data_IF_640285902781
#
_entry.id   IF_640285902781
#
_cell.length_a   1.000
_cell.length_b   1.000
_cell.length_c   1.000
_cell.angle_alpha   90.00
_cell.angle_beta   90.00
_cell.angle_gamma   90.00
#
_symmetry.space_group_name_H-M   'P 1'
#
loop_
_entity.id
_entity.type
_entity.pdbx_description
1 polymer ?
#
# COMPACT_ATOMS: atom_id res chain seq x y z
N UNK A 1 -5.50 -22.07 -20.46
CA UNK A 1 -4.47 -22.13 -19.51
C UNK A 1 -4.86 -21.82 -17.47
N UNK A 2 -3.72 -22.77 -17.14
CA UNK A 2 -3.79 -22.29 -15.78
C UNK A 2 -3.19 -20.65 -15.43
N UNK A 3 -4.25 -20.21 -14.19
CA UNK A 3 -4.29 -19.08 -13.56
C UNK A 3 -3.71 -19.13 -12.30
N UNK A 4 -2.65 -18.64 -11.96
CA UNK A 4 -1.84 -17.69 -10.80
C UNK A 4 -2.15 -17.20 -10.76
N UNK A 5 -1.44 -16.45 -9.29
CA UNK A 5 -1.67 -15.22 -8.11
C UNK A 5 -0.15 -15.01 -7.63
N UNK A 6 0.25 -14.06 -7.70
CA UNK A 6 1.55 -13.36 -6.68
C UNK A 6 0.79 -13.32 -5.21
N UNK A 7 1.52 -13.14 -3.91
CA UNK A 7 1.06 -13.18 -3.55
C UNK A 7 0.53 -11.38 -3.14
N UNK A 8 0.96 -10.54 -3.94
CA UNK A 8 1.01 -9.33 -4.07
C UNK A 8 -0.73 -8.79 -4.59
N UNK A 9 -1.02 -9.94 -6.05
CA UNK A 9 -1.84 -9.81 -6.47
C UNK A 9 -3.25 -10.31 -5.73
N UNK A 10 -3.14 -11.41 -4.73
CA UNK A 10 -4.22 -11.48 -4.03
C UNK A 10 -4.12 -10.26 -2.81
N UNK A 11 -3.17 -9.74 -2.54
CA UNK A 11 -3.16 -8.69 -1.30
C UNK A 11 -4.08 -8.00 -1.65
N UNK A 12 -3.73 -6.85 -3.46
CA UNK A 12 -4.54 -6.33 -4.08
C UNK A 12 -5.82 -6.10 -3.93
N UNK A 13 -6.26 -7.48 -4.21
CA UNK A 13 -7.45 -7.78 -4.49
C UNK A 13 -8.61 -8.04 -3.38
N UNK A 14 -7.61 -8.60 -2.31
CA UNK A 14 -8.65 -8.77 -0.70
C UNK A 14 -8.44 -7.01 -0.17
N UNK A 15 -8.07 -6.54 -0.57
CA UNK A 15 -7.64 -5.04 0.23
C UNK A 15 -8.60 -4.20 -0.71
N UNK A 16 -8.80 -4.33 -1.86
CA UNK A 16 -9.79 -3.64 -2.96
C UNK A 16 -11.27 -3.82 -2.36
N UNK A 17 -11.55 -5.40 -2.20
CA UNK A 17 -12.81 -5.83 -2.01
C UNK A 17 -13.17 -5.49 -0.95
N UNK A 18 -12.11 -6.11 0.25
CA UNK A 18 -12.55 -5.52 2.19
C UNK A 18 -13.19 -4.00 1.79
N UNK A 19 -12.06 -2.83 1.69
CA UNK A 19 -12.56 -1.51 1.40
C UNK A 19 -13.70 -1.24 0.97
N UNK A 20 -13.97 -1.64 -0.45
CA UNK A 20 -15.34 -1.44 -1.15
C UNK A 20 -16.65 -2.29 0.07
N UNK A 21 -16.24 -3.68 0.40
CA UNK A 21 -17.40 -4.14 1.12
C UNK A 21 -17.89 -3.73 2.44
N UNK A 22 -17.03 -2.88 3.11
CA UNK A 22 -17.53 -1.82 4.31
C UNK A 22 -18.52 -0.81 3.93
N UNK A 23 -18.73 -0.35 2.53
CA UNK A 23 -18.76 0.90 2.59
C UNK A 23 -20.21 0.48 1.37
N UNK A 24 -19.96 -0.91 0.27
CA UNK A 24 -21.03 -0.73 -0.61
C UNK A 24 -20.62 -2.65 -0.89
N UNK A 25 -21.37 -3.46 -0.25
CA UNK A 25 -20.89 -4.76 -0.48
C UNK A 25 -21.34 -5.40 -2.19
N UNK A 26 -22.84 -4.87 -2.84
CA UNK A 26 -22.81 -5.09 -4.06
C UNK A 26 -21.88 -4.73 -4.79
N UNK A 27 -21.57 -3.09 -4.60
CA UNK A 27 -20.21 -2.84 -5.80
C UNK A 27 -19.05 -3.73 -5.63
N UNK A 28 -18.69 -4.18 -3.77
CA UNK A 28 -17.71 -5.39 -4.47
C UNK A 28 -17.65 -6.93 -4.83
N UNK A 29 -19.10 -6.90 -4.94
CA UNK A 29 -19.35 -7.73 -5.72
C UNK A 29 -19.49 -8.06 -6.98
N UNK A 30 -19.45 -6.76 -7.48
CA UNK A 30 -19.22 -6.49 -9.13
C UNK A 30 -17.86 -6.52 -9.36
N UNK A 31 -17.17 -5.88 -8.59
CA UNK A 31 -15.66 -5.46 -8.98
C UNK A 31 -15.40 -7.06 -8.59
N UNK A 32 -15.40 -7.82 -8.32
CA UNK A 32 -14.67 -9.31 -7.96
C UNK A 32 -15.37 -9.46 -9.12
N UNK A 33 -16.23 -10.29 -9.62
CA UNK A 33 -17.52 -10.59 -10.76
C UNK A 33 -16.52 -9.42 -12.23
N UNK A 34 -15.96 -8.49 -11.81
CA UNK A 34 -15.87 -7.86 -13.19
C UNK A 34 -13.69 -8.15 -13.20
N UNK A 35 -13.45 -7.99 -11.93
CA UNK A 35 -11.85 -8.60 -12.06
C UNK A 35 -11.85 -10.23 -12.71
N UNK A 36 -12.50 -11.07 -12.12
CA UNK A 36 -12.66 -12.84 -12.14
C UNK A 36 -13.09 -12.60 -13.90
N UNK A 37 -13.75 -12.10 -14.58
CA UNK A 37 -14.37 -12.20 -16.03
C UNK A 37 -13.46 -11.79 -16.81
N UNK A 38 -12.56 -10.62 -16.28
CA UNK A 38 -11.42 -9.99 -17.30
C UNK A 38 -10.40 -11.32 -16.95
N UNK A 39 -9.72 -11.52 -16.30
CA UNK A 39 -8.60 -12.51 -16.30
C UNK A 39 -9.37 -14.19 -16.59
N UNK A 40 -10.39 -14.10 -16.58
CA UNK A 40 -10.79 -15.75 -17.69
C UNK A 40 -10.89 -15.01 -19.27
N UNK A 41 -11.06 -14.11 -19.37
CA UNK A 41 -10.91 -13.84 -21.30
C UNK A 41 -9.50 -13.56 -21.19
N UNK A 42 -8.23 -13.22 -20.49
CA UNK A 42 -6.94 -13.03 -20.46
C UNK A 42 -6.70 -14.60 -20.30
N UNK A 43 -7.08 -15.54 -19.96
CA UNK A 43 -6.61 -16.82 -19.67
C UNK A 43 -7.04 -17.81 -20.86
N UNK A 44 -7.98 -17.50 -21.79
CA UNK A 44 -8.47 -17.85 -22.80
C UNK A 44 -8.17 -17.16 -24.27
N UNK A 45 -6.82 -15.99 -23.63
CA UNK A 45 -6.42 -15.54 -24.54
C UNK A 45 -7.22 -14.81 -26.27
N UNK A 46 -8.55 -14.24 -25.63
CA UNK A 46 -9.59 -14.18 -26.23
C UNK A 46 -9.05 -11.91 -26.85
N UNK A 47 -7.95 -11.82 -25.94
CA UNK A 47 -6.93 -10.19 -26.39
C UNK A 47 -6.00 -10.32 -25.51
N UNK A 48 -4.84 -9.43 -25.54
CA UNK A 48 -3.77 -9.52 -24.93
C UNK A 48 -3.68 -8.05 -24.75
N UNK A 49 -3.24 -7.25 -23.60
CA UNK A 49 -2.72 -6.16 -23.22
C UNK A 49 -1.21 -5.41 -23.57
N UNK A 50 -1.28 -4.10 -23.89
CA UNK A 50 0.11 -3.80 -24.10
C UNK A 50 1.24 -3.84 -23.39
N UNK A 51 2.35 -4.42 -23.88
CA UNK A 51 3.93 -4.59 -22.52
C UNK A 51 4.13 -3.30 -22.24
N UNK A 52 4.67 -3.74 -20.86
CA UNK A 52 4.79 -2.46 -20.11
C UNK A 52 6.07 -3.48 -19.59
N UNK A 53 7.41 -2.61 -19.11
CA UNK A 53 8.21 -2.68 -18.21
C UNK A 53 8.07 -1.85 -16.83
N UNK A 54 7.91 -2.77 -15.78
CA UNK A 54 8.19 -2.20 -14.39
C UNK A 54 9.59 -2.10 -13.95
N UNK A 55 9.21 -1.10 -12.89
CA UNK A 55 10.67 -0.68 -12.36
C UNK A 55 11.74 -2.18 -11.89
N UNK A 56 10.89 -3.14 -11.37
CA UNK A 56 12.11 -4.31 -11.16
C UNK A 56 12.72 -4.32 -12.52
N UNK A 57 12.57 -4.27 -13.46
CA UNK A 57 13.24 -4.86 -15.12
C UNK A 57 12.27 -6.25 -15.28
N UNK A 58 11.18 -6.54 -14.32
CA UNK A 58 10.14 -7.31 -15.20
C UNK A 58 9.36 -7.38 -16.22
N UNK A 59 9.20 -7.83 -17.26
CA UNK A 59 8.10 -7.49 -18.12
C UNK A 59 6.80 -7.98 -18.34
N UNK A 60 5.76 -7.12 -18.32
CA UNK A 60 4.66 -7.55 -18.05
C UNK A 60 3.71 -7.16 -19.20
N UNK A 61 2.65 -7.37 -19.11
CA UNK A 61 1.10 -7.37 -20.07
C UNK A 61 0.45 -6.13 -18.87
N UNK A 62 -0.32 -5.28 -19.21
CA UNK A 62 -1.29 -4.88 -18.98
C UNK A 62 -2.88 -4.28 -19.59
N UNK A 63 -3.88 -4.68 -18.56
CA UNK A 63 -5.51 -4.65 -18.89
C UNK A 63 -5.96 -3.84 -18.51
N UNK A 64 -6.82 -2.87 -18.49
CA UNK A 64 -7.97 -1.85 -17.89
C UNK A 64 -8.63 -2.43 -17.48
N UNK A 65 -9.10 -2.32 -16.27
CA UNK A 65 -10.76 -2.63 -15.63
C UNK A 65 -11.05 -2.18 -15.09
N UNK A 66 -11.09 -0.35 -15.23
CA UNK A 66 -11.87 0.75 -14.51
C UNK A 66 -12.47 0.61 -13.03
N UNK A 67 -11.88 0.94 -12.06
CA UNK A 67 -10.75 1.96 -11.88
C UNK A 67 -9.57 1.33 -11.85
N UNK A 68 -9.49 -0.21 -11.58
CA UNK A 68 -8.52 -1.12 -11.53
C UNK A 68 -7.18 -1.51 -12.87
N UNK A 69 -5.96 -1.51 -12.65
CA UNK A 69 -5.52 -2.33 -13.87
C UNK A 69 -4.69 -3.67 -13.44
N UNK A 70 -4.85 -4.35 -13.90
CA UNK A 70 -4.26 -5.62 -14.11
C UNK A 70 -3.11 -6.11 -14.85
N UNK A 71 -1.68 -6.18 -14.03
CA UNK A 71 -0.80 -6.50 -14.44
C UNK A 71 -0.63 -8.12 -14.69
N UNK A 72 0.22 -8.67 -15.68
CA UNK A 72 -0.08 -10.36 -15.53
C UNK A 72 1.18 -10.71 -16.57
N UNK A 73 1.72 -11.38 -16.68
CA UNK A 73 2.48 -12.47 -17.43
C UNK A 73 2.21 -13.51 -18.27
N UNK A 74 2.76 -13.85 -19.04
CA UNK A 74 2.02 -14.83 -19.96
C UNK A 74 2.69 -16.00 -20.39
N UNK A 75 2.93 -17.33 -19.88
CA UNK A 75 3.72 -18.57 -19.73
C UNK A 75 2.86 -19.31 -20.76
N UNK A 76 3.90 -20.48 -21.48
CA UNK A 76 2.99 -21.25 -22.32
C UNK A 76 1.37 -21.91 -22.10
N UNK A 77 1.63 -21.99 -20.45
CA UNK A 77 0.21 -23.03 -20.07
C UNK A 77 -0.06 -22.17 -18.86
N UNK A 78 0.49 -21.03 -18.26
CA UNK A 78 0.23 -20.06 -17.43
C UNK A 78 -0.16 -18.82 -17.74
N UNK A 79 -1.24 -17.95 -16.83
CA UNK A 79 -1.29 -16.98 -17.14
C UNK A 79 -1.11 -15.85 -15.26
N UNK A 80 0.02 -15.77 -15.29
CA UNK A 80 0.27 -15.28 -13.76
C UNK A 80 0.27 -13.91 -13.71
N UNK A 81 -0.90 -13.74 -12.48
CA UNK A 81 -1.34 -12.12 -12.35
C UNK A 81 -0.35 -12.14 -11.08
N UNK A 82 0.30 -10.97 -11.65
CA UNK A 82 1.26 -10.20 -10.88
C UNK A 82 0.64 -8.90 -10.10
N UNK A 83 -0.54 -8.09 -10.34
CA UNK A 83 -0.76 -7.33 -9.40
C UNK A 83 -2.15 -6.74 -10.06
N UNK A 84 -3.08 -6.29 -9.03
CA UNK A 84 -4.06 -5.87 -9.26
C UNK A 84 -4.48 -3.85 -8.71
N UNK A 85 -3.98 -2.97 -9.31
CA UNK A 85 -3.72 -1.80 -8.48
C UNK A 85 -5.27 -1.04 -8.98
N UNK A 86 -5.64 -0.02 -7.72
CA UNK A 86 -6.25 0.88 -8.23
C UNK A 86 -5.50 2.29 -9.60
N UNK A 87 -5.89 2.38 -10.65
CA UNK A 87 -5.17 3.65 -11.15
C UNK A 87 -5.47 4.85 -11.13
N UNK A 88 -6.12 5.03 -9.95
CA UNK A 88 -6.21 6.80 -9.20
C UNK A 88 -5.43 6.62 -8.03
N UNK A 89 -5.31 5.41 -7.05
CA UNK A 89 -4.76 5.63 -5.96
C UNK A 89 -3.07 5.17 -6.30
N UNK A 90 -2.30 6.63 -6.08
CA UNK A 90 -0.91 6.18 -6.52
C UNK A 90 -0.25 5.06 -5.77
N UNK A 91 0.38 4.25 -6.40
CA UNK A 91 0.56 2.83 -5.41
C UNK A 91 1.72 3.64 -4.63
N UNK A 92 0.88 3.32 -2.89
CA UNK A 92 1.43 3.40 -1.90
C UNK A 92 2.77 2.85 -1.69
N UNK A 93 2.62 1.32 -2.62
CA UNK A 93 3.79 0.72 -2.48
C UNK A 93 4.58 0.18 -3.86
N UNK A 94 5.39 0.30 -4.43
CA UNK A 94 6.40 0.86 -5.55
C UNK A 94 6.51 -1.00 -5.62
N UNK A 95 6.22 -1.25 -6.89
CA UNK A 95 6.46 -2.66 -7.67
C UNK A 95 7.82 -3.44 -7.36
N UNK A 96 7.49 -4.13 -6.40
CA UNK A 96 8.86 -5.42 -6.82
C UNK A 96 8.20 -6.46 -6.59
N UNK A 97 8.49 -7.72 -7.45
CA UNK A 97 8.22 -9.15 -7.57
C UNK A 97 9.27 -9.48 -6.33
N UNK A 98 8.35 -10.82 -5.46
CA UNK A 98 9.07 -11.35 -4.54
C UNK A 98 10.18 -12.23 -5.07
N UNK A 99 10.29 -12.84 -6.29
CA UNK A 99 10.93 -13.99 -6.63
C UNK A 99 12.17 -13.61 -7.84
N UNK A 100 13.20 -12.98 -7.50
CA UNK A 100 14.43 -13.16 -7.66
C UNK A 100 15.34 -12.49 -6.11
N UNK A 101 16.51 -13.56 -6.32
CA UNK A 101 17.52 -12.86 -5.33
C UNK A 101 18.23 -12.11 -5.96
N UNK A 102 17.95 -10.96 -5.55
CA UNK A 102 19.06 -10.06 -5.73
C UNK A 102 18.70 -8.93 -4.83
N UNK A 103 19.86 -8.82 -3.97
CA UNK A 103 20.03 -7.82 -2.50
C UNK A 103 19.89 -6.30 -3.27
N UNK A 104 18.63 -5.95 -4.30
CA UNK A 104 18.58 -4.62 -4.68
C UNK A 104 17.77 -3.51 -3.50
N UNK A 105 18.51 -2.98 -2.82
CA UNK A 105 17.98 -1.66 -1.97
C UNK A 105 16.38 -0.87 -2.58
N UNK A 106 15.34 -2.26 -2.29
CA UNK A 106 14.20 -1.13 -2.65
C UNK A 106 13.61 0.04 -1.56
N UNK A 107 13.76 1.77 -1.49
CA UNK A 107 13.64 2.21 -1.17
C UNK A 107 12.30 2.83 -0.58
N UNK A 108 11.32 3.04 -0.29
CA UNK A 108 10.33 3.80 0.62
C UNK A 108 10.13 4.87 0.94
N UNK A 109 9.75 5.97 0.47
CA UNK A 109 9.57 6.99 0.78
C UNK A 109 8.00 7.87 1.41
N UNK A 110 8.30 8.15 2.83
CA UNK A 110 6.66 8.78 2.84
C UNK A 110 7.10 10.23 2.76
N UNK A 111 5.72 11.11 2.58
CA UNK A 111 5.79 12.37 2.29
C UNK A 111 4.91 13.26 3.50
N UNK A 112 5.02 13.95 4.21
CA UNK A 112 4.06 14.94 5.04
C UNK A 112 4.52 16.19 4.15
N UNK A 113 2.88 16.94 4.22
CA UNK A 113 3.32 18.70 3.78
C UNK A 113 2.16 19.35 4.64
N UNK A 114 3.17 20.58 4.66
CA UNK A 114 2.60 21.59 5.47
C UNK A 114 2.18 22.86 5.06
N UNK A 115 0.95 23.57 5.07
CA UNK A 115 0.76 24.63 4.55
C UNK A 115 -0.46 24.13 2.91
N UNK A 116 -1.34 25.13 2.93
CA UNK A 116 -2.58 24.89 1.95
C UNK A 116 -1.97 26.20 0.77
N UNK A 117 -2.07 25.45 -0.33
CA UNK A 117 -1.13 26.38 -1.28
C UNK A 117 -2.33 27.60 -1.57
N UNK A 118 -3.37 27.95 -1.08
CA UNK A 118 -4.16 28.74 -0.92
C UNK A 118 -4.39 29.98 0.24
N UNK A 119 -3.52 29.38 1.39
CA UNK A 119 -3.72 30.51 2.68
C UNK A 119 -2.30 30.92 2.69
N UNK A 120 -1.30 30.08 2.43
CA UNK A 120 0.01 30.26 3.16
C UNK A 120 0.59 30.63 1.87
N UNK A 121 1.37 31.70 2.11
CA UNK A 121 2.93 32.10 1.07
C UNK A 121 3.99 31.26 1.02
N UNK A 122 4.00 30.37 1.98
CA UNK A 122 5.11 29.17 1.74
C UNK A 122 4.39 27.37 2.15
N UNK A 123 4.83 26.88 1.32
CA UNK A 123 4.51 24.81 1.35
C UNK A 123 5.92 24.41 2.29
N UNK A 124 6.06 23.56 3.39
CA UNK A 124 7.09 22.82 3.60
C UNK A 124 6.21 21.43 3.65
N UNK A 125 7.69 20.58 2.89
CA UNK A 125 7.47 19.43 3.18
C UNK A 125 8.79 18.54 3.43
N UNK A 126 8.04 17.43 4.22
CA UNK A 126 9.25 16.84 5.31
C UNK A 126 9.07 15.27 4.10
N UNK A 127 9.97 14.63 4.28
CA UNK A 127 10.30 12.65 3.83
C UNK A 127 11.26 12.19 4.91
N UNK A 128 10.47 10.85 4.88
CA UNK A 128 11.16 9.93 5.18
C UNK A 128 11.39 9.19 4.29
N UNK A 129 12.58 8.77 4.08
CA UNK A 129 12.96 7.30 2.89
C UNK A 129 14.00 6.48 3.84
N UNK A 130 13.28 5.27 3.31
CA UNK A 130 14.04 3.65 3.92
C UNK A 130 14.02 2.64 3.47
N UNK A 131 15.06 1.68 3.25
CA UNK A 131 15.03 0.07 2.55
C UNK A 131 13.89 -0.31 2.76
N UNK A 132 13.36 -1.20 2.20
CA UNK A 132 11.29 -1.93 2.68
C UNK A 132 11.42 -3.06 4.08
N UNK A 133 13.06 -3.51 4.07
CA UNK A 133 13.25 -4.36 5.37
C UNK A 133 13.18 -3.41 6.37
N UNK A 134 14.02 -1.99 6.33
CA UNK A 134 13.51 -0.76 7.53
C UNK A 134 12.29 -0.67 8.06
N UNK A 135 11.63 -0.21 6.80
CA UNK A 135 10.11 -0.13 6.72
C UNK A 135 9.21 -1.31 7.78
N UNK A 136 9.45 -2.38 7.23
CA UNK A 136 8.85 -3.39 7.37
C UNK A 136 9.10 -3.77 8.99
N UNK A 137 10.16 -3.47 9.45
CA UNK A 137 10.72 -3.17 10.73
C UNK A 137 9.77 -2.09 11.41
N UNK A 138 10.25 -1.16 11.02
CA UNK A 138 8.99 0.15 11.68
C UNK A 138 7.86 -0.54 12.03
N UNK A 139 7.30 -1.00 11.09
CA UNK A 139 5.62 -1.18 11.36
C UNK A 139 5.43 -2.04 11.92
N UNK A 140 6.57 -2.75 12.40
CA UNK A 140 5.79 -4.00 13.27
C UNK A 140 6.57 -3.52 14.37
N UNK A 141 7.09 -2.65 14.78
CA UNK A 141 7.73 -2.05 16.48
C UNK A 141 6.49 -0.62 16.48
N UNK A 142 6.07 -0.05 15.36
CA UNK A 142 5.11 1.11 15.71
C UNK A 142 3.82 0.38 16.29
N UNK A 143 3.46 -0.77 15.37
CA UNK A 143 2.23 -1.17 15.89
C UNK A 143 1.92 -1.79 17.25
N UNK A 144 2.96 -2.54 17.49
CA UNK A 144 3.44 -3.38 18.94
C UNK A 144 3.01 -2.09 19.71
N UNK A 145 4.00 -0.49 19.79
CA UNK A 145 3.66 0.67 20.46
C UNK A 145 2.35 0.92 20.64
N UNK A 146 1.24 0.86 19.37
CA UNK A 146 0.17 1.29 19.42
C UNK A 146 -0.90 0.70 20.25
N UNK A 147 -0.47 -0.71 20.02
CA UNK A 147 -1.25 -1.77 20.66
C UNK A 147 -0.96 -1.67 22.14
N UNK A 148 0.36 -1.63 22.40
CA UNK A 148 0.50 -1.50 23.91
C UNK A 148 0.26 -0.48 24.58
N UNK A 149 -0.13 0.88 24.00
CA UNK A 149 -1.16 1.77 24.75
C UNK A 149 -2.71 1.91 24.01
N UNK A 150 -3.02 0.60 23.45
CA UNK A 150 -4.46 0.96 22.88
C UNK A 150 -4.98 1.69 22.28
N UNK A 151 -3.90 2.43 21.33
CA UNK A 151 -4.08 3.28 20.65
C UNK A 151 -4.21 3.20 18.97
N UNK A 152 -5.66 3.78 18.63
CA UNK A 152 -6.27 3.16 17.29
C UNK A 152 -5.12 3.67 16.08
N UNK A 153 -4.58 4.71 16.04
CA UNK A 153 -3.33 5.07 15.50
C UNK A 153 -2.74 6.20 16.37
N UNK A 154 -1.58 6.89 15.77
CA UNK A 154 -1.26 8.33 16.23
C UNK A 154 -0.97 9.35 15.06
N UNK A 155 -1.88 10.28 14.83
CA UNK A 155 -1.72 11.40 14.23
C UNK A 155 -1.74 12.25 15.06
N UNK A 156 -1.33 13.62 14.54
CA UNK A 156 0.13 14.92 15.19
C UNK A 156 -1.03 15.88 15.59
N UNK A 157 -1.77 15.99 15.22
CA UNK A 157 -2.63 17.35 14.88
C UNK A 157 -3.86 16.57 16.24
N UNK A 158 -4.69 15.62 16.05
CA UNK A 158 -5.19 15.11 17.09
C UNK A 158 -4.74 14.50 18.68
N UNK A 159 -3.33 14.23 17.94
CA UNK A 159 -2.69 13.95 19.65
C UNK A 159 -2.19 15.64 20.41
N UNK A 160 -1.55 16.30 19.88
CA UNK A 160 -1.22 17.67 20.13
C UNK A 160 -2.61 18.37 20.47
N UNK A 161 -3.59 18.04 20.20
CA UNK A 161 -4.87 18.89 20.56
C UNK A 161 -5.61 18.35 21.74
N UNK A 162 -5.20 16.88 22.00
CA UNK A 162 -6.13 15.98 22.62
C UNK A 162 -7.62 15.90 22.65
N UNK A 163 -7.65 15.75 21.35
CA UNK A 163 -8.65 15.55 20.76
C UNK A 163 -8.78 13.44 19.95
N UNK A 164 -10.03 13.28 19.64
CA UNK A 164 -10.09 11.76 18.94
C UNK A 164 -9.78 11.05 19.94
N UNK A 165 -8.84 9.92 19.36
CA UNK A 165 -9.19 8.60 20.58
C UNK A 165 -7.64 9.17 21.64
N UNK A 166 -6.90 10.90 21.56
CA UNK A 166 -6.76 10.80 22.73
C UNK A 166 -7.38 11.51 23.73
N UNK A 167 -8.74 11.91 23.68
CA UNK A 167 -9.38 12.77 24.27
C UNK A 167 -9.64 12.14 25.74
N UNK A 168 -9.02 12.87 26.81
CA UNK A 168 -9.25 12.15 28.28
C UNK A 168 -7.69 11.81 28.61
N UNK A 169 -7.18 11.57 27.37
CA UNK A 169 -5.83 10.88 27.92
C UNK A 169 -4.81 12.15 29.01
N UNK A 170 -4.25 11.55 29.97
CA UNK A 170 -3.56 12.40 30.75
C UNK A 170 -1.63 12.29 30.06
N UNK A 171 -1.36 13.71 30.65
CA UNK A 171 0.12 13.41 29.47
C UNK A 171 1.05 12.47 30.07
N UNK A 172 1.32 12.14 31.49
CA UNK A 172 1.82 10.74 31.06
C UNK A 172 1.52 9.20 30.37
N UNK A 173 0.79 9.00 29.77
CA UNK A 173 -0.06 8.34 28.81
C UNK A 173 0.31 8.67 27.29
N UNK A 174 0.36 9.78 27.28
CA UNK A 174 0.39 10.74 25.68
C UNK A 174 1.91 10.48 25.57
N UNK A 175 3.06 11.24 26.78
CA UNK A 175 4.10 10.60 26.92
C UNK A 175 4.90 9.64 26.56
N UNK A 176 4.38 8.69 27.13
CA UNK A 176 4.78 7.27 27.15
C UNK A 176 4.30 6.47 25.60
N UNK A 177 2.81 6.74 25.50
CA UNK A 177 2.69 6.21 23.50
C UNK A 177 4.02 7.08 22.42
N UNK A 178 4.24 8.44 22.54
CA UNK A 178 5.03 9.15 22.40
C UNK A 178 6.46 8.38 22.27
N UNK A 179 7.03 8.63 23.06
CA UNK A 179 8.15 7.96 23.65
C UNK A 179 8.34 6.15 22.78
N UNK A 180 6.79 5.64 22.79
CA UNK A 180 7.60 4.19 22.21
C UNK A 180 7.54 4.21 20.78
N UNK A 181 6.70 5.10 20.71
CA UNK A 181 6.13 5.83 18.88
C UNK A 181 7.91 6.00 18.28
N UNK A 182 7.97 7.15 19.06
CA UNK A 182 9.85 7.43 18.29
C UNK A 182 10.91 6.27 18.52
N UNK A 183 10.94 5.45 19.73
CA UNK A 183 11.68 4.41 19.67
C UNK A 183 11.47 3.52 18.46
N UNK A 184 10.13 3.16 18.09
CA UNK A 184 10.48 2.64 16.77
C UNK A 184 10.48 3.26 15.35
N UNK A 185 11.22 4.39 15.46
CA UNK A 185 12.08 4.85 14.28
C UNK A 185 12.78 4.73 13.89
N UNK A 186 13.72 3.83 12.97
CA UNK A 186 15.01 3.27 12.90
C UNK A 186 15.95 4.92 13.41
N UNK A 187 16.47 4.94 14.40
CA UNK A 187 17.73 5.59 14.90
C UNK A 187 18.51 5.84 14.09
N UNK A 188 18.21 6.93 12.72
CA UNK A 188 19.23 8.20 12.10
C UNK A 188 20.41 8.81 13.62
N UNK A 189 21.28 8.28 13.80
CA UNK A 189 22.57 9.17 14.13
C UNK A 189 23.03 9.81 13.00
N UNK A 190 21.81 10.75 13.00
CA UNK A 190 22.33 12.34 11.92
C UNK A 190 23.90 12.34 12.45
#
# INVERSE_FOLDING_TARGET
>A
MKTTYSEEAITDIVEAISYLNERNPTAAANLDAEISRCIGRLAAQEFDGPVSRLRSGAVVRSWAVPPFRICYQRHTDELLIVRVYHQTRRPHRAIVPQDLADTSTMLIAYFDESGHSRQTDFVSMAACVGRYDQWKTFDQQWNAALAKHNAPYLHMREYAHSIGPFEGWKEPQRRGLMADCLGACPSNRL
#
